data_IF_732592114570
#
_entry.id   IF_732592114570
#
_cell.length_a   1.000
_cell.length_b   1.000
_cell.length_c   1.000
_cell.angle_alpha   90.00
_cell.angle_beta   90.00
_cell.angle_gamma   90.00
#
_symmetry.space_group_name_H-M   'P 1'
#
loop_
_entity.id
_entity.type
_entity.pdbx_description
1 polymer ?
#
# COMPACT_ATOMS: atom_id res chain seq x y z
N UNK A 1 -46.55 -5.41 -0.97
CA UNK A 1 -46.73 -5.90 -2.10
C UNK A 1 -47.05 -4.76 -3.28
N UNK A 2 -46.31 -4.19 -4.04
CA UNK A 2 -45.90 -2.84 -4.67
C UNK A 2 -45.78 -3.54 -5.97
N UNK A 3 -46.38 -4.08 -6.75
CA UNK A 3 -45.56 -4.23 -8.32
C UNK A 3 -45.18 -2.97 -8.66
N UNK A 4 -43.33 -3.25 -9.07
CA UNK A 4 -42.84 -2.73 -9.41
C UNK A 4 -43.26 -2.67 -11.15
N UNK A 5 -43.80 -1.48 -11.45
CA UNK A 5 -44.22 -1.16 -12.81
C UNK A 5 -43.05 -0.40 -13.96
N UNK A 6 -42.30 -1.50 -14.02
CA UNK A 6 -41.21 -1.16 -14.93
C UNK A 6 -41.03 -0.37 -16.23
N UNK A 7 -40.42 0.94 -16.11
CA UNK A 7 -40.62 1.87 -17.25
C UNK A 7 -40.52 0.98 -18.46
N UNK A 8 -41.35 1.47 -19.38
CA UNK A 8 -41.91 0.97 -20.68
C UNK A 8 -40.55 0.92 -21.62
N UNK A 9 -39.31 2.11 -21.14
CA UNK A 9 -37.68 2.45 -22.00
C UNK A 9 -36.93 1.97 -20.95
N UNK A 10 -36.64 1.12 -20.08
CA UNK A 10 -36.39 -0.14 -19.41
C UNK A 10 -36.00 -1.72 -20.12
N UNK A 11 -37.77 -1.23 -20.24
CA UNK A 11 -38.16 -3.37 -20.68
C UNK A 11 -37.36 -3.14 -22.37
N UNK A 12 -37.37 -1.76 -23.00
CA UNK A 12 -36.67 -2.30 -24.51
C UNK A 12 -35.52 -1.85 -24.38
N UNK A 13 -34.18 -1.18 -23.56
CA UNK A 13 -33.30 -1.29 -23.01
C UNK A 13 -32.83 -2.82 -23.15
N UNK A 14 -33.77 -3.29 -22.10
CA UNK A 14 -33.10 -4.64 -22.02
C UNK A 14 -33.09 -5.55 -23.07
N UNK A 15 -34.25 -5.52 -23.87
CA UNK A 15 -34.59 -6.69 -25.11
C UNK A 15 -33.23 -6.20 -25.77
N UNK A 16 -33.12 -4.47 -26.46
CA UNK A 16 -32.17 -4.33 -27.29
C UNK A 16 -30.41 -5.18 -26.91
N UNK A 17 -30.38 -4.57 -25.66
CA UNK A 17 -29.24 -5.29 -24.49
C UNK A 17 -29.08 -6.55 -24.96
N UNK A 18 -29.87 -7.43 -24.91
CA UNK A 18 -30.22 -9.22 -25.20
C UNK A 18 -30.07 -9.28 -26.88
N UNK A 19 -30.60 -8.40 -27.48
CA UNK A 19 -30.37 -8.74 -29.22
C UNK A 19 -28.55 -8.38 -29.18
N UNK A 20 -28.27 -7.31 -28.96
CA UNK A 20 -26.32 -7.32 -28.62
C UNK A 20 -25.39 -8.42 -28.30
N UNK A 21 -26.26 -9.09 -27.29
CA UNK A 21 -25.07 -9.86 -26.61
C UNK A 21 -25.65 -11.14 -27.76
N UNK A 22 -26.59 -11.28 -28.57
CA UNK A 22 -27.02 -12.23 -29.27
C UNK A 22 -26.23 -11.91 -30.39
N UNK A 23 -25.83 -10.86 -31.11
CA UNK A 23 -25.60 -11.09 -32.22
C UNK A 23 -23.93 -11.11 -32.40
N UNK A 24 -23.50 -10.72 -30.67
CA UNK A 24 -21.23 -10.81 -30.54
C UNK A 24 -21.32 -12.51 -30.76
N UNK A 25 -22.39 -13.52 -30.56
CA UNK A 25 -21.83 -14.64 -30.78
C UNK A 25 -21.89 -14.85 -32.03
N UNK A 26 -23.05 -14.23 -33.05
CA UNK A 26 -23.00 -14.17 -34.60
C UNK A 26 -22.05 -13.51 -35.37
N UNK A 27 -21.80 -12.76 -35.32
CA UNK A 27 -20.52 -11.55 -35.85
C UNK A 27 -19.62 -11.34 -35.14
N UNK A 28 -19.08 -11.63 -34.22
CA UNK A 28 -18.18 -11.11 -33.51
C UNK A 28 -18.31 -9.96 -32.76
N UNK A 29 -17.40 -9.96 -31.38
CA UNK A 29 -17.80 -8.53 -30.63
C UNK A 29 -17.34 -7.64 -31.23
N UNK A 30 -16.01 -7.37 -31.60
CA UNK A 30 -15.96 -5.98 -32.15
C UNK A 30 -16.87 -5.66 -33.07
N UNK A 31 -17.42 -6.23 -34.45
CA UNK A 31 -18.22 -5.92 -35.39
C UNK A 31 -19.69 -5.22 -34.85
N UNK A 32 -20.27 -6.57 -33.59
CA UNK A 32 -21.09 -6.34 -32.92
C UNK A 32 -21.25 -4.73 -32.29
N UNK A 33 -20.18 -4.81 -31.29
CA UNK A 33 -19.71 -3.27 -30.66
C UNK A 33 -19.71 -2.05 -31.93
N UNK A 34 -19.20 -2.14 -33.07
CA UNK A 34 -19.54 -1.01 -33.41
C UNK A 34 -20.45 -0.43 -34.31
N UNK A 35 -21.57 -1.83 -34.94
CA UNK A 35 -22.49 -2.09 -35.40
C UNK A 35 -23.70 -1.55 -34.42
N UNK A 36 -24.11 -1.61 -33.24
CA UNK A 36 -24.73 -0.92 -32.76
C UNK A 36 -24.35 0.06 -31.98
N UNK A 37 -23.00 0.43 -31.84
CA UNK A 37 -22.75 1.71 -31.48
C UNK A 37 -23.36 2.71 -32.48
N UNK A 38 -23.52 2.73 -34.05
CA UNK A 38 -23.68 3.94 -35.06
C UNK A 38 -24.97 3.53 -35.31
N UNK A 39 -26.02 2.54 -34.49
CA UNK A 39 -27.42 2.92 -34.75
C UNK A 39 -28.07 3.95 -33.99
N UNK A 40 -29.00 4.50 -34.31
CA UNK A 40 -29.89 5.50 -34.30
C UNK A 40 -31.05 5.00 -33.53
N UNK A 41 -30.88 4.75 -32.39
CA UNK A 41 -32.08 4.33 -31.47
C UNK A 41 -33.17 5.14 -31.05
N UNK A 42 -34.48 5.48 -31.99
CA UNK A 42 -34.69 6.76 -31.67
C UNK A 42 -36.31 6.09 -30.31
N UNK A 43 -36.35 5.11 -30.45
CA UNK A 43 -37.17 4.76 -29.28
C UNK A 43 -36.44 4.81 -27.65
N UNK A 44 -35.57 4.80 -27.81
CA UNK A 44 -34.43 5.07 -26.57
C UNK A 44 -34.92 6.37 -25.86
N UNK A 45 -34.89 7.36 -26.59
CA UNK A 45 -35.14 8.94 -26.45
C UNK A 45 -33.40 9.29 -26.02
N UNK A 46 -33.57 10.10 -24.61
CA UNK A 46 -33.25 10.64 -23.96
C UNK A 46 -32.04 9.68 -23.13
N UNK A 47 -32.65 8.39 -23.26
CA UNK A 47 -32.00 7.08 -21.99
C UNK A 47 -31.21 6.42 -22.91
N UNK A 48 -30.72 6.63 -24.43
CA UNK A 48 -30.20 5.81 -25.29
C UNK A 48 -28.65 5.74 -24.42
N UNK A 49 -28.12 6.85 -23.52
CA UNK A 49 -26.61 6.41 -23.32
C UNK A 49 -26.89 5.13 -22.02
N UNK A 50 -28.06 5.03 -21.38
CA UNK A 50 -27.73 3.76 -20.62
C UNK A 50 -27.21 2.41 -21.36
N UNK A 51 -27.94 2.24 -22.32
CA UNK A 51 -27.55 0.99 -23.87
C UNK A 51 -26.74 0.83 -23.61
N UNK A 52 -25.88 2.18 -24.23
CA UNK A 52 -24.23 2.54 -24.56
C UNK A 52 -23.00 2.30 -23.63
N UNK A 53 -23.86 2.06 -22.29
CA UNK A 53 -23.24 1.92 -21.32
C UNK A 53 -23.15 0.41 -21.15
N UNK A 54 -24.31 -0.42 -20.96
CA UNK A 54 -24.45 -1.53 -20.48
C UNK A 54 -23.76 -2.10 -21.52
N UNK A 55 -23.72 -1.89 -23.13
CA UNK A 55 -22.62 -2.14 -24.43
C UNK A 55 -21.29 -1.70 -23.68
N UNK A 56 -20.83 -1.18 -23.31
CA UNK A 56 -19.75 -0.53 -22.84
C UNK A 56 -19.37 -1.63 -21.83
N UNK A 57 -19.70 -1.96 -20.81
CA UNK A 57 -19.49 -3.02 -19.87
C UNK A 57 -19.31 -3.95 -19.92
N UNK A 58 -20.54 -4.62 -21.19
CA UNK A 58 -20.16 -6.02 -21.89
C UNK A 58 -19.11 -6.02 -23.02
N UNK A 59 -18.61 -5.24 -23.49
CA UNK A 59 -17.44 -5.51 -24.07
C UNK A 59 -16.40 -5.64 -23.32
N UNK A 60 -16.10 -4.45 -22.11
CA UNK A 60 -14.87 -4.82 -21.64
C UNK A 60 -14.57 -5.87 -21.08
N UNK A 61 -16.08 -6.80 -19.73
CA UNK A 61 -15.79 -7.84 -19.65
C UNK A 61 -15.51 -9.00 -20.63
N UNK A 62 -16.33 -8.72 -21.51
CA UNK A 62 -15.61 -9.90 -22.51
C UNK A 62 -14.43 -9.77 -23.12
N UNK A 63 -13.88 -8.66 -23.30
CA UNK A 63 -12.61 -8.07 -23.41
C UNK A 63 -11.44 -9.43 -22.48
N UNK A 64 -11.65 -9.10 -21.05
CA UNK A 64 -10.92 -9.35 -20.26
C UNK A 64 -10.80 -10.79 -20.14
N UNK A 65 -11.97 -11.01 -20.31
CA UNK A 65 -12.11 -12.96 -20.49
C UNK A 65 -11.21 -13.62 -21.37
N UNK A 66 -11.23 -12.70 -22.57
CA UNK A 66 -10.59 -13.29 -23.86
C UNK A 66 -8.95 -12.83 -23.88
N UNK A 67 -8.45 -11.88 -22.69
CA UNK A 67 -7.43 -12.01 -22.26
C UNK A 67 -6.67 -11.33 -21.31
N UNK A 68 -7.02 -12.32 -20.21
CA UNK A 68 -7.40 -12.62 -18.86
C UNK A 68 -5.96 -12.38 -18.54
N UNK A 69 -4.55 -12.59 -18.77
CA UNK A 69 -3.18 -12.44 -18.49
C UNK A 69 -2.39 -11.68 -19.29
N UNK A 70 -2.99 -10.96 -20.08
CA UNK A 70 -2.20 -10.11 -21.55
C UNK A 70 -2.75 -8.66 -21.29
N UNK A 71 -2.53 -7.95 -19.88
CA UNK A 71 -3.23 -6.37 -19.48
C UNK A 71 -3.19 -5.56 -20.85
N UNK A 72 -1.85 -5.94 -21.82
CA UNK A 72 -1.27 -4.59 -22.87
C UNK A 72 -2.28 -5.12 -23.88
N UNK A 73 -2.72 -6.53 -24.06
CA UNK A 73 -3.60 -6.33 -25.27
C UNK A 73 -4.98 -6.32 -25.08
N UNK A 74 -5.51 -6.85 -23.55
CA UNK A 74 -6.65 -6.37 -23.19
C UNK A 74 -6.81 -4.78 -23.29
N UNK A 75 -5.65 -3.87 -23.06
CA UNK A 75 -6.08 -2.23 -22.88
C UNK A 75 -5.90 -1.77 -24.70
N UNK A 76 -5.49 -2.29 -25.50
CA UNK A 76 -5.36 -2.43 -26.66
C UNK A 76 -6.82 -2.35 -27.48
N UNK A 77 -7.71 -3.46 -26.98
CA UNK A 77 -9.16 -3.73 -27.63
C UNK A 77 -9.97 -2.61 -26.97
N UNK A 78 -9.72 -2.37 -25.46
CA UNK A 78 -10.79 -1.64 -24.36
C UNK A 78 -10.78 -0.58 -24.47
N UNK A 79 -9.32 0.61 -25.10
CA UNK A 79 -9.36 1.77 -24.90
C UNK A 79 -9.84 2.52 -26.07
N UNK A 80 -9.72 2.02 -27.49
CA UNK A 80 -10.82 2.69 -28.85
C UNK A 80 -12.00 2.22 -28.55
N UNK A 81 -12.64 1.08 -28.22
CA UNK A 81 -14.26 0.31 -27.82
C UNK A 81 -14.87 1.17 -26.99
N UNK A 82 -14.62 1.99 -26.08
CA UNK A 82 -14.97 2.76 -24.72
C UNK A 82 -15.14 4.21 -25.33
N UNK A 83 -16.39 4.74 -24.98
CA UNK A 83 -16.60 6.29 -25.58
C UNK A 83 -16.97 7.05 -24.10
N UNK A 84 -18.04 6.40 -23.22
CA UNK A 84 -19.32 7.11 -22.42
C UNK A 84 -17.99 6.97 -21.03
N UNK A 85 -17.20 5.90 -20.33
CA UNK A 85 -16.80 5.97 -19.62
C UNK A 85 -15.66 6.51 -19.54
N UNK A 86 -14.86 6.95 -20.81
CA UNK A 86 -13.85 7.35 -21.58
C UNK A 86 -13.79 8.87 -21.38
N UNK A 87 -14.87 9.18 -21.00
CA UNK A 87 -15.81 10.80 -21.02
C UNK A 87 -15.64 11.15 -19.58
N UNK A 88 -15.10 11.87 -18.60
CA UNK A 88 -15.04 12.51 -17.51
C UNK A 88 -16.53 13.00 -17.26
N UNK A 89 -16.06 14.33 -18.32
CA UNK A 89 -17.85 14.92 -17.86
C UNK A 89 -19.14 14.38 -18.00
N UNK A 90 -19.23 13.23 -18.87
CA UNK A 90 -20.24 12.44 -18.86
C UNK A 90 -20.45 11.37 -17.24
N UNK A 91 -19.04 11.26 -16.77
CA UNK A 91 -18.81 10.57 -15.44
C UNK A 91 -19.44 11.71 -14.31
N UNK A 92 -18.83 12.93 -14.26
CA UNK A 92 -19.21 14.10 -13.64
C UNK A 92 -20.80 14.28 -13.57
N UNK A 93 -21.59 14.71 -14.67
CA UNK A 93 -22.79 15.08 -14.80
C UNK A 93 -23.94 13.97 -14.42
N UNK A 94 -23.29 12.69 -14.15
CA UNK A 94 -24.69 11.14 -14.47
C UNK A 94 -23.85 10.30 -13.21
N UNK A 95 -23.17 10.66 -12.68
CA UNK A 95 -22.30 9.69 -11.69
C UNK A 95 -23.51 8.92 -10.96
N UNK A 96 -24.69 8.94 -10.47
CA UNK A 96 -25.37 8.49 -9.79
C UNK A 96 -26.14 7.55 -10.72
N UNK A 97 -27.03 8.08 -12.05
CA UNK A 97 -27.36 7.25 -13.03
C UNK A 97 -26.43 6.00 -13.42
N UNK A 98 -24.94 6.55 -13.72
CA UNK A 98 -23.65 5.53 -14.00
C UNK A 98 -23.73 4.25 -12.70
N UNK A 99 -23.92 4.68 -11.43
CA UNK A 99 -23.52 3.62 -10.81
C UNK A 99 -25.16 2.62 -10.87
N UNK A 100 -26.08 3.08 -10.74
CA UNK A 100 -27.25 2.65 -11.01
C UNK A 100 -27.58 1.83 -12.17
N UNK A 101 -26.58 2.45 -13.49
CA UNK A 101 -26.82 1.48 -14.37
C UNK A 101 -25.95 0.39 -14.81
N UNK A 102 -24.76 0.23 -13.55
CA UNK A 102 -23.20 -0.74 -13.59
C UNK A 102 -24.30 -1.96 -12.43
N UNK A 103 -25.33 -1.30 -11.57
CA UNK A 103 -25.88 -2.54 -10.60
C UNK A 103 -26.74 -3.12 -11.88
N UNK A 104 -27.59 -2.24 -12.06
CA UNK A 104 -28.56 -2.95 -12.95
C UNK A 104 -27.69 -3.92 -14.41
N UNK A 105 -26.76 -3.37 -14.79
CA UNK A 105 -26.03 -4.67 -15.51
C UNK A 105 -25.09 -6.02 -14.95
N UNK A 106 -25.23 -5.75 -13.92
CA UNK A 106 -25.23 -6.85 -12.74
C UNK A 106 -25.79 -7.90 -12.89
N UNK A 107 -27.25 -7.13 -12.87
CA UNK A 107 -28.28 -8.00 -12.56
C UNK A 107 -28.86 -8.62 -13.56
N UNK A 108 -28.64 -8.08 -15.17
CA UNK A 108 -28.94 -8.46 -16.33
C UNK A 108 -27.70 -9.87 -16.75
N UNK A 109 -26.34 -9.88 -16.07
CA UNK A 109 -25.72 -10.70 -16.66
C UNK A 109 -25.78 -11.72 -15.35
N UNK A 110 -26.04 -11.42 -14.08
CA UNK A 110 -26.80 -12.82 -12.79
C UNK A 110 -27.70 -13.31 -14.12
N UNK A 111 -28.64 -12.96 -14.14
CA UNK A 111 -29.43 -14.18 -15.02
C UNK A 111 -28.98 -14.98 -16.42
N UNK A 112 -27.79 -14.47 -16.67
CA UNK A 112 -26.97 -15.30 -18.07
C UNK A 112 -26.61 -16.53 -17.20
N UNK A 113 -26.89 -18.04 -17.94
CA UNK A 113 -26.62 -19.06 -17.88
C UNK A 113 -25.14 -19.60 -18.31
N UNK A 114 -24.44 -18.24 -19.21
CA UNK A 114 -23.10 -18.13 -19.45
C UNK A 114 -22.25 -17.44 -18.78
N UNK A 115 -22.72 -16.76 -17.85
CA UNK A 115 -22.25 -15.72 -16.82
C UNK A 115 -20.99 -16.20 -16.76
N UNK A 116 -19.35 -14.43 -17.95
CA UNK A 116 -18.29 -15.05 -17.84
C UNK A 116 -17.77 -13.90 -16.53
N UNK A 117 -18.52 -13.80 -15.70
CA UNK A 117 -17.72 -13.05 -14.29
C UNK A 117 -18.35 -11.78 -14.13
N UNK A 118 -19.17 -11.16 -13.51
CA UNK A 118 -19.72 -10.09 -12.65
C UNK A 118 -19.29 -8.83 -12.58
N UNK A 119 -18.43 -8.57 -11.67
CA UNK A 119 -17.77 -7.03 -11.27
C UNK A 119 -16.48 -7.19 -11.78
N UNK A 120 -15.39 -8.11 -11.28
CA UNK A 120 -14.41 -8.94 -11.49
C UNK A 120 -13.41 -8.34 -12.76
N UNK A 121 -13.67 -9.03 -13.97
CA UNK A 121 -13.88 -8.18 -14.74
C UNK A 121 -13.70 -6.65 -15.80
N UNK A 122 -15.02 -6.35 -14.99
CA UNK A 122 -15.24 -5.10 -15.11
C UNK A 122 -14.28 -4.15 -14.82
N UNK A 123 -14.58 -4.19 -13.27
CA UNK A 123 -13.21 -3.37 -12.35
C UNK A 123 -11.63 -3.91 -13.28
N UNK A 124 -11.73 -4.94 -13.16
CA UNK A 124 -10.06 -5.20 -14.28
C UNK A 124 -9.84 -3.89 -15.34
N UNK A 125 -11.06 -4.20 -16.05
CA UNK A 125 -10.87 -3.40 -16.98
C UNK A 125 -10.69 -2.32 -16.96
N UNK A 126 -11.60 -1.54 -16.41
CA UNK A 126 -11.53 0.08 -15.74
C UNK A 126 -10.21 0.64 -15.70
N UNK A 127 -9.12 -0.17 -15.59
CA UNK A 127 -7.60 0.00 -15.03
C UNK A 127 -7.34 0.31 -16.46
N UNK A 128 -7.86 -0.07 -17.62
CA UNK A 128 -7.41 0.50 -18.92
C UNK A 128 -7.59 1.46 -19.26
N UNK A 129 -8.42 2.61 -18.41
CA UNK A 129 -9.32 3.29 -19.03
C UNK A 129 -8.42 4.35 -18.31
N UNK A 130 -8.27 5.67 -19.06
CA UNK A 130 -8.28 7.45 -18.46
C UNK A 130 -8.41 7.71 -17.50
N UNK A 131 -9.83 7.77 -17.25
CA UNK A 131 -10.92 8.34 -16.23
C UNK A 131 -11.27 7.02 -14.78
N UNK A 132 -10.25 6.02 -15.15
CA UNK A 132 -10.03 4.73 -13.87
C UNK A 132 -10.62 5.35 -12.69
N UNK A 133 -10.02 6.49 -11.93
CA UNK A 133 -10.11 6.80 -10.86
C UNK A 133 -11.21 7.58 -10.40
N UNK A 134 -11.90 8.28 -11.72
CA UNK A 134 -13.29 8.79 -11.83
C UNK A 134 -14.52 8.13 -11.32
N UNK A 135 -14.11 7.04 -12.17
CA UNK A 135 -15.48 5.60 -12.05
C UNK A 135 -15.38 5.14 -11.18
N UNK A 136 -13.77 5.13 -10.69
CA UNK A 136 -13.92 4.32 -8.92
C UNK A 136 -14.78 5.28 -8.19
N UNK A 137 -14.01 6.25 -8.41
CA UNK A 137 -15.29 7.72 -7.36
C UNK A 137 -16.73 7.38 -7.33
N UNK A 138 -17.19 7.50 -8.53
CA UNK A 138 -18.94 7.36 -8.51
C UNK A 138 -19.01 6.39 -7.99
N UNK A 139 -18.45 5.31 -8.26
CA UNK A 139 -18.61 3.80 -7.42
C UNK A 139 -19.06 3.92 -5.83
N UNK A 140 -17.85 4.38 -5.29
CA UNK A 140 -17.56 4.37 -3.82
C UNK A 140 -18.37 5.45 -3.11
N UNK A 141 -18.79 6.29 -4.36
CA UNK A 141 -19.76 7.50 -3.97
C UNK A 141 -21.04 7.31 -3.77
N UNK A 142 -21.50 6.99 -4.10
CA UNK A 142 -22.94 6.13 -4.87
C UNK A 142 -23.58 4.97 -4.41
N UNK A 143 -22.81 4.31 -3.72
CA UNK A 143 -22.46 2.72 -3.45
C UNK A 143 -21.68 2.85 -2.57
N UNK A 144 -21.26 3.41 -1.21
CA UNK A 144 -20.21 2.90 0.25
C UNK A 144 -20.50 1.47 0.19
N UNK A 145 -21.34 0.57 0.25
CA UNK A 145 -21.76 -0.55 0.22
C UNK A 145 -20.80 -1.94 -0.07
N UNK A 146 -20.29 -1.20 -1.32
CA UNK A 146 -19.70 -2.14 -2.12
C UNK A 146 -18.20 -2.02 -1.98
N UNK A 147 -18.21 -0.70 -1.33
CA UNK A 147 -16.43 -0.99 -0.86
C UNK A 147 -15.53 -1.82 -1.04
N UNK A 148 -16.30 -2.67 0.17
CA UNK A 148 -15.42 -4.39 0.60
C UNK A 148 -15.10 -4.72 -0.65
N UNK A 149 -15.69 -5.22 -1.42
CA UNK A 149 -16.13 -6.19 -2.32
C UNK A 149 -15.53 -5.16 -3.48
N UNK A 150 -15.37 -4.11 -4.18
CA UNK A 150 -14.73 -3.82 -5.10
C UNK A 150 -13.41 -3.36 -4.83
N UNK A 151 -12.93 -3.18 -3.56
CA UNK A 151 -11.62 -3.32 -3.02
C UNK A 151 -10.83 -5.04 -3.20
N UNK A 152 -11.73 -5.57 -2.62
CA UNK A 152 -11.47 -6.85 -2.99
C UNK A 152 -11.40 -7.80 -4.48
N UNK A 153 -12.07 -7.16 -5.17
CA UNK A 153 -11.94 -7.20 -6.77
C UNK A 153 -10.83 -7.01 -7.02
N UNK A 154 -10.53 -5.25 -7.02
CA UNK A 154 -9.16 -4.69 -7.35
C UNK A 154 -8.27 -5.28 -7.05
N UNK A 155 -7.99 -5.87 -5.88
CA UNK A 155 -6.71 -6.48 -5.27
C UNK A 155 -6.65 -7.90 -6.25
N UNK A 156 -7.44 -8.28 -6.04
CA UNK A 156 -7.36 -9.88 -7.24
C UNK A 156 -6.58 -9.37 -8.49
N UNK A 157 -6.91 -8.34 -9.01
CA UNK A 157 -6.34 -7.99 -10.14
C UNK A 157 -4.70 -7.95 -10.37
N UNK A 158 -4.03 -7.61 -9.57
CA UNK A 158 -2.68 -7.55 -8.77
C UNK A 158 -1.65 -8.52 -9.16
N UNK A 159 -2.35 -9.61 -9.19
CA UNK A 159 -1.22 -10.55 -9.32
C UNK A 159 -1.47 -10.90 -11.16
N UNK A 160 -2.21 -10.65 -11.72
CA UNK A 160 -2.42 -10.65 -13.00
C UNK A 160 -1.99 -9.52 -14.20
N UNK A 161 -1.68 -8.65 -12.99
CA UNK A 161 -1.06 -7.33 -14.22
C UNK A 161 0.29 -7.45 -14.35
N UNK A 162 0.85 -7.79 -15.34
CA UNK A 162 2.13 -8.26 -15.92
C UNK A 162 2.97 -7.07 -16.02
N UNK A 163 2.36 -6.14 -16.13
CA UNK A 163 3.14 -4.73 -16.40
C UNK A 163 2.93 -3.71 -15.41
N UNK A 164 4.25 -2.95 -15.41
CA UNK A 164 4.67 -2.22 -13.94
C UNK A 164 3.66 -0.85 -14.61
N UNK A 165 3.34 -0.43 -15.36
CA UNK A 165 2.03 0.29 -15.60
C UNK A 165 0.88 0.37 -15.20
N UNK A 166 -0.02 -0.86 -15.20
CA UNK A 166 -1.23 -1.13 -14.69
C UNK A 166 -1.00 -1.26 -13.32
N UNK A 167 -0.24 -1.68 -12.78
CA UNK A 167 -0.05 -1.90 -11.35
C UNK A 167 0.09 -0.30 -10.39
N UNK A 168 0.61 0.86 -11.27
CA UNK A 168 0.46 2.17 -11.04
C UNK A 168 -0.90 2.68 -10.93
N UNK A 169 -1.64 1.87 -11.78
CA UNK A 169 -2.84 2.27 -12.41
C UNK A 169 -3.79 1.84 -11.57
N UNK A 170 -3.95 0.62 -10.85
CA UNK A 170 -4.47 -0.76 -9.63
C UNK A 170 -3.91 0.50 -8.60
N UNK A 171 -3.05 1.02 -8.12
CA UNK A 171 -2.51 2.14 -6.67
C UNK A 171 -3.22 2.58 -6.96
N UNK A 172 -3.40 3.58 -7.89
CA UNK A 172 -3.97 4.94 -8.45
C UNK A 172 -6.07 4.66 -8.03
N UNK A 173 -6.22 3.94 -8.04
CA UNK A 173 -7.75 3.40 -7.87
C UNK A 173 -8.26 2.96 -6.49
N UNK A 174 -7.38 2.06 -5.60
CA UNK A 174 -7.25 1.78 -4.48
C UNK A 174 -7.36 3.36 -3.86
N UNK A 175 -5.88 3.42 -3.84
CA UNK A 175 -5.51 4.82 -2.84
C UNK A 175 -7.09 5.85 -3.44
N UNK A 176 -7.44 6.03 -4.77
CA UNK A 176 -8.95 6.70 -4.72
C UNK A 176 -10.23 6.23 -3.53
N UNK A 177 -9.90 5.21 -3.43
CA UNK A 177 -11.28 4.48 -3.07
C UNK A 177 -11.03 5.37 -1.19
N UNK A 178 -9.66 5.58 -0.97
CA UNK A 178 -8.68 5.51 0.61
C UNK A 178 -9.11 6.90 0.82
N UNK A 179 -8.87 7.72 -0.09
CA UNK A 179 -9.55 9.40 -0.45
C UNK A 179 -10.47 9.91 -0.01
N UNK A 180 -11.63 9.27 -1.02
CA UNK A 180 -13.03 9.20 -0.80
C UNK A 180 -13.42 9.01 0.53
N UNK A 181 -13.24 7.67 1.02
CA UNK A 181 -13.69 7.29 2.20
C UNK A 181 -12.42 6.48 3.49
N UNK A 182 -11.57 7.35 3.97
CA UNK A 182 -10.64 7.33 4.65
C UNK A 182 -10.75 6.43 5.95
N UNK A 183 -11.93 6.21 6.33
CA UNK A 183 -12.42 4.98 7.43
C UNK A 183 -11.79 3.57 7.11
N UNK A 184 -11.63 3.19 6.02
CA UNK A 184 -11.32 2.19 5.40
C UNK A 184 -9.90 1.69 4.60
N UNK A 185 -8.92 3.46 5.03
CA UNK A 185 -7.35 3.04 5.33
C UNK A 185 -6.56 1.69 6.11
N UNK A 186 -7.40 1.81 7.23
CA UNK A 186 -6.67 0.07 8.09
C UNK A 186 -6.91 -1.30 7.26
N UNK A 187 -8.22 -0.97 7.08
CA UNK A 187 -8.60 -1.94 6.07
C UNK A 187 -8.11 -2.99 5.12
N UNK A 188 -7.94 -1.61 3.77
CA UNK A 188 -7.24 -1.65 2.75
C UNK A 188 -5.77 -1.97 3.07
N UNK A 189 -5.19 -1.29 4.00
CA UNK A 189 -3.56 -1.41 4.19
C UNK A 189 -3.28 -3.09 5.02
N UNK A 190 -4.39 -3.84 5.76
CA UNK A 190 -4.19 -4.58 6.10
C UNK A 190 -4.17 -6.11 5.35
N UNK A 191 -5.35 -5.72 4.23
CA UNK A 191 -5.36 -6.54 3.42
C UNK A 191 -4.03 -6.81 2.31
N UNK A 192 -3.78 -5.11 1.63
CA UNK A 192 -2.18 -5.09 0.99
C UNK A 192 -1.17 -5.97 1.46
N UNK A 193 -1.11 -5.71 3.31
CA UNK A 193 0.13 -6.26 3.96
C UNK A 193 -0.06 -7.61 3.90
N UNK A 194 -1.31 -8.42 3.93
CA UNK A 194 -1.52 -9.52 4.03
C UNK A 194 -1.35 -10.29 3.06
N UNK A 195 -1.39 -9.98 1.62
CA UNK A 195 -1.33 -10.46 0.15
C UNK A 195 0.21 -9.97 -0.16
N UNK A 196 1.03 -9.11 0.51
CA UNK A 196 2.01 -8.89 0.30
C UNK A 196 2.56 -7.86 -0.99
N UNK A 197 1.07 -7.22 -1.43
CA UNK A 197 0.51 -6.53 -2.81
C UNK A 197 1.12 -4.86 -2.48
N UNK A 198 1.60 -4.07 -3.59
CA UNK A 198 1.37 -2.60 -3.50
C UNK A 198 2.20 -2.29 -2.48
N UNK A 199 3.23 -2.35 -2.10
CA UNK A 199 4.29 -1.82 -0.55
C UNK A 199 4.37 -0.45 -0.52
N UNK A 200 4.45 0.45 -2.07
CA UNK A 200 4.49 1.59 -2.14
C UNK A 200 3.15 2.22 -1.62
N UNK A 201 2.02 1.66 -1.96
CA UNK A 201 0.66 2.42 -1.62
C UNK A 201 0.56 1.94 -0.08
N UNK A 202 0.84 0.88 0.36
CA UNK A 202 0.91 0.85 1.89
C UNK A 202 1.46 1.91 2.79
N UNK A 203 2.99 2.42 1.89
CA UNK A 203 3.55 3.37 2.55
C UNK A 203 2.69 4.69 2.68
N UNK A 204 2.16 5.00 0.89
CA UNK A 204 1.41 6.41 1.05
C UNK A 204 0.06 6.52 1.48
N UNK A 205 -0.92 5.01 1.55
CA UNK A 205 -1.56 5.26 3.00
C UNK A 205 -1.10 5.39 4.57
N UNK A 206 -0.30 5.02 4.80
CA UNK A 206 0.37 5.02 6.27
C UNK A 206 0.32 6.66 6.01
N UNK A 207 1.16 7.28 5.65
CA UNK A 207 1.68 8.50 6.17
C UNK A 207 0.44 9.62 5.84
N UNK A 208 -0.51 9.26 4.94
CA UNK A 208 -1.37 10.49 4.53
C UNK A 208 -2.58 10.01 5.78
N UNK A 209 -3.45 8.81 5.96
CA UNK A 209 -4.44 8.32 6.37
C UNK A 209 -3.80 8.01 7.66
N UNK A 210 -2.69 6.85 7.84
CA UNK A 210 -2.26 6.39 9.09
C UNK A 210 -1.97 7.48 10.27
N UNK A 211 -2.27 6.49 11.68
CA UNK A 211 -2.11 7.08 12.92
C UNK A 211 -1.02 5.93 13.55
N UNK A 212 -1.08 4.99 13.15
CA UNK A 212 -0.49 3.93 13.29
C UNK A 212 0.93 3.53 12.58
N UNK A 213 1.60 4.55 12.48
CA UNK A 213 2.68 3.97 11.45
C UNK A 213 3.92 3.45 12.62
N UNK A 214 4.43 3.39 12.99
CA UNK A 214 4.75 2.22 14.12
C UNK A 214 4.80 1.25 14.03
N UNK A 215 3.19 1.08 14.95
CA UNK A 215 2.73 -0.22 14.56
C UNK A 215 2.73 -1.31 13.30
N UNK A 216 2.43 -0.42 12.17
CA UNK A 216 2.51 -0.82 10.75
C UNK A 216 3.84 -1.06 10.52
N UNK A 217 5.07 -0.60 10.63
CA UNK A 217 6.46 -0.82 10.17
C UNK A 217 6.99 -1.91 10.96
N UNK A 218 6.73 -2.29 12.41
CA UNK A 218 7.15 -3.00 13.36
C UNK A 218 6.54 -4.53 12.64
N UNK A 219 5.39 -4.54 12.31
CA UNK A 219 4.41 -5.64 11.61
C UNK A 219 5.31 -6.04 10.70
N UNK A 220 5.29 -5.03 9.63
CA UNK A 220 6.15 -5.64 8.00
C UNK A 220 7.44 -5.59 8.20
N UNK A 221 8.59 -5.33 9.10
CA UNK A 221 9.86 -5.60 9.61
C UNK A 221 9.90 -6.91 9.89
N UNK A 222 8.96 -7.14 10.78
CA UNK A 222 9.18 -8.25 11.59
C UNK A 222 8.69 -9.76 10.86
N UNK A 223 7.75 -9.41 9.94
CA UNK A 223 6.88 -10.34 9.50
C UNK A 223 7.81 -10.37 8.13
N UNK A 224 8.29 -9.37 6.67
CA UNK A 224 7.77 -9.43 5.03
C UNK A 224 8.48 -8.57 4.84
N UNK A 225 10.49 -8.01 5.68
CA UNK A 225 11.10 -6.87 5.28
C UNK A 225 11.45 -6.80 3.65
N UNK A 226 12.17 -7.92 3.50
CA UNK A 226 12.39 -8.40 2.26
C UNK A 226 11.29 -7.63 1.03
N UNK A 227 10.48 -8.65 0.90
CA UNK A 227 9.50 -8.34 0.24
C UNK A 227 9.12 -6.77 -0.12
N UNK A 228 8.45 -6.41 1.29
CA UNK A 228 8.70 -4.69 1.60
C UNK A 228 9.37 -3.61 0.39
N UNK A 229 10.16 -3.91 1.21
CA UNK A 229 12.05 -3.39 0.75
C UNK A 229 12.32 -3.47 -1.19
N UNK A 230 11.88 -4.38 -1.70
CA UNK A 230 12.19 -5.05 -3.19
C UNK A 230 11.20 -3.58 -3.68
N UNK A 231 10.39 -3.05 -3.13
CA UNK A 231 9.61 -2.15 -4.21
C UNK A 231 9.39 -0.86 -3.71
N UNK A 232 10.14 -0.24 -2.45
CA UNK A 232 9.79 1.09 -1.84
C UNK A 232 10.28 2.07 -2.32
N UNK A 233 11.60 1.80 -3.04
CA UNK A 233 12.99 2.57 -3.37
C UNK A 233 12.33 4.24 -3.53
N UNK A 234 11.11 4.25 -4.31
CA UNK A 234 10.57 5.45 -4.66
C UNK A 234 9.99 6.14 -3.00
N UNK A 235 10.20 5.60 -2.19
CA UNK A 235 8.93 6.14 -1.32
C UNK A 235 10.14 6.74 -0.44
N UNK A 236 11.00 7.64 -0.37
CA UNK A 236 11.84 8.05 0.17
C UNK A 236 11.46 9.45 1.01
N UNK A 237 10.45 10.44 0.51
CA UNK A 237 9.91 11.25 0.86
C UNK A 237 9.15 10.84 1.93
N UNK A 238 8.28 9.85 1.97
CA UNK A 238 7.26 9.49 2.62
C UNK A 238 7.98 9.07 4.22
N UNK A 239 8.84 8.48 3.85
CA UNK A 239 9.75 7.16 4.93
C UNK A 239 10.45 8.58 5.63
N UNK A 240 10.89 9.91 5.01
CA UNK A 240 11.29 10.84 5.94
C UNK A 240 10.47 11.81 6.86
N UNK A 241 8.76 11.72 6.42
CA UNK A 241 7.69 11.79 7.37
C UNK A 241 7.79 11.15 8.27
N UNK A 242 7.82 9.64 8.16
CA UNK A 242 7.53 8.76 9.00
C UNK A 242 8.54 9.06 10.20
N UNK A 243 9.60 8.91 9.71
CA UNK A 243 11.14 9.29 10.63
C UNK A 243 10.83 10.67 11.45
N UNK A 244 10.12 11.75 10.77
CA UNK A 244 9.91 12.83 11.96
C UNK A 244 8.57 12.53 12.97
N UNK A 245 8.00 11.67 12.50
CA UNK A 245 6.68 11.49 13.43
C UNK A 245 7.34 10.38 14.22
N UNK A 246 7.72 9.59 14.23
CA UNK A 246 8.62 8.89 14.68
C UNK A 246 9.51 9.14 16.12
N UNK A 247 10.34 10.02 15.77
CA UNK A 247 10.90 11.10 16.52
C UNK A 247 10.15 11.89 17.83
N UNK A 248 8.64 11.95 17.11
CA UNK A 248 7.97 12.92 17.89
C UNK A 248 7.28 12.12 19.12
N UNK A 249 7.32 10.57 18.62
CA UNK A 249 6.03 9.83 19.54
C UNK A 249 7.50 8.87 20.69
N UNK A 250 8.62 9.04 19.94
CA UNK A 250 10.40 9.07 21.37
C UNK A 250 10.09 9.85 22.46
N UNK A 251 10.05 10.98 21.61
CA UNK A 251 9.86 12.61 22.87
C UNK A 251 8.62 12.10 23.88
N UNK A 252 7.62 12.29 23.11
CA UNK A 252 6.29 11.95 23.72
C UNK A 252 6.12 10.90 24.83
N UNK A 253 6.76 9.64 24.43
CA UNK A 253 6.98 8.09 25.35
C UNK A 253 8.03 8.63 26.09
N UNK A 254 8.90 9.04 26.33
CA UNK A 254 9.85 9.72 27.07
C UNK A 254 9.09 10.25 28.35
N UNK A 255 8.61 11.83 27.73
CA UNK A 255 8.11 12.32 29.04
C UNK A 255 6.50 11.48 29.57
N UNK A 256 6.06 10.75 29.09
CA UNK A 256 4.96 10.30 29.52
C UNK A 256 5.26 9.22 30.29
N UNK A 257 6.69 8.64 30.34
CA UNK A 257 7.22 7.60 30.70
C UNK A 257 6.67 5.66 29.75
N UNK A 258 6.10 5.95 29.04
CA UNK A 258 5.54 4.89 28.22
C UNK A 258 6.90 3.99 27.61
N UNK A 259 7.30 3.67 27.94
CA UNK A 259 7.68 2.34 27.93
C UNK A 259 7.79 1.46 27.29
N UNK A 260 6.31 1.00 26.61
CA UNK A 260 5.89 0.23 25.37
C UNK A 260 6.17 0.64 24.19
N UNK A 261 5.58 1.89 24.14
CA UNK A 261 5.25 2.94 23.18
C UNK A 261 7.32 3.77 22.41
N UNK A 262 7.84 3.57 23.74
CA UNK A 262 9.11 4.04 23.60
C UNK A 262 9.71 2.89 22.66
N UNK A 263 9.43 1.65 23.38
CA UNK A 263 10.33 0.64 22.91
C UNK A 263 9.98 0.08 21.37
N UNK A 264 8.79 0.24 21.06
CA UNK A 264 7.88 0.22 19.85
C UNK A 264 8.85 1.04 18.83
N UNK A 265 8.71 2.28 18.86
CA UNK A 265 9.02 4.00 18.19
C UNK A 265 10.76 3.61 17.91
N UNK A 266 11.62 3.16 18.77
CA UNK A 266 12.89 2.83 18.59
C UNK A 266 13.32 1.70 17.80
N UNK A 267 12.44 0.21 17.69
CA UNK A 267 12.01 -0.71 17.04
C UNK A 267 11.80 -0.41 15.71
N UNK A 268 10.83 0.99 15.49
CA UNK A 268 10.75 0.96 14.07
C UNK A 268 11.69 2.38 13.26
N UNK A 269 12.44 2.90 14.53
CA UNK A 269 13.25 3.51 13.85
C UNK A 269 14.37 2.75 13.14
N UNK A 270 14.89 1.85 14.23
CA UNK A 270 15.91 0.92 13.83
C UNK A 270 15.71 0.25 12.42
N UNK A 271 14.71 -0.32 12.46
CA UNK A 271 14.24 -0.90 10.65
C UNK A 271 14.03 0.12 9.48
N UNK A 272 13.70 1.52 10.00
CA UNK A 272 13.74 2.56 8.90
C UNK A 272 15.03 2.74 8.11
N UNK A 273 15.74 3.15 9.41
CA UNK A 273 17.43 2.84 9.26
C UNK A 273 17.90 1.64 8.45
N UNK A 274 17.98 0.57 9.26
CA UNK A 274 18.56 -0.46 8.60
C UNK A 274 18.37 -1.33 7.50
N UNK A 275 16.79 -1.33 7.40
CA UNK A 275 16.24 -1.82 6.19
C UNK A 275 16.36 -0.73 4.60
N UNK A 276 15.15 0.32 5.19
CA UNK A 276 15.25 1.29 3.79
C UNK A 276 16.67 2.44 4.23
N UNK A 277 17.48 2.51 4.28
CA UNK A 277 18.75 2.99 4.32
C UNK A 277 18.87 4.93 4.66
N UNK A 278 17.49 4.67 5.27
CA UNK A 278 16.93 6.36 5.53
C UNK A 278 18.61 7.10 6.61
N UNK A 279 18.63 7.97 6.51
CA UNK A 279 20.03 8.80 7.05
C UNK A 279 18.97 9.49 7.95
N UNK A 280 19.23 9.66 9.27
CA UNK A 280 19.81 10.56 10.75
C UNK A 280 20.84 11.79 10.24
N UNK A 281 20.26 12.93 11.08
CA UNK A 281 21.07 14.13 10.93
C UNK A 281 21.65 14.05 12.31
N UNK A 282 22.80 14.96 12.58
CA UNK A 282 23.24 14.89 13.35
C UNK A 282 22.73 15.16 14.91
N UNK A 283 21.67 16.34 14.78
CA UNK A 283 20.81 16.31 15.92
C UNK A 283 19.63 15.31 16.55
N UNK A 284 19.57 14.32 15.36
CA UNK A 284 18.63 13.23 15.57
C UNK A 284 19.47 12.16 16.01
N UNK A 285 20.75 11.64 15.39
CA UNK A 285 21.81 10.84 16.22
C UNK A 285 21.59 11.28 17.20
N UNK A 286 22.44 12.36 18.21
CA UNK A 286 22.35 13.28 19.48
C UNK A 286 21.18 12.96 20.06
N UNK A 287 19.99 12.61 19.47
CA UNK A 287 18.67 12.19 20.35
C UNK A 287 18.94 10.94 20.46
N UNK A 288 19.78 9.97 19.69
CA UNK A 288 19.43 8.35 20.25
C UNK A 288 20.33 8.35 21.04
N UNK A 289 21.63 8.99 21.29
CA UNK A 289 22.43 8.95 21.84
C UNK A 289 22.33 9.26 23.38
N UNK A 290 21.06 10.51 23.29
CA UNK A 290 20.62 10.84 25.32
C UNK A 290 19.31 9.69 25.20
N UNK A 291 18.75 9.04 24.65
CA UNK A 291 17.86 8.17 24.81
C UNK A 291 19.11 6.68 25.79
N UNK A 292 19.99 6.35 25.12
CA UNK A 292 21.25 5.54 25.63
C UNK A 292 21.75 6.19 27.21
N UNK A 293 21.85 7.37 27.14
CA UNK A 293 22.25 8.05 28.50
C UNK A 293 21.18 8.09 29.60
N UNK A 294 19.68 8.11 29.11
CA UNK A 294 18.95 8.78 30.22
C UNK A 294 17.93 7.28 30.70
N UNK A 295 18.14 6.51 29.76
CA UNK A 295 17.46 5.26 29.77
C UNK A 295 17.59 4.04 31.18
N UNK A 296 16.78 3.99 32.06
CA UNK A 296 16.75 3.47 33.22
C UNK A 296 16.00 1.63 33.28
N UNK A 297 15.34 1.35 32.11
CA UNK A 297 14.85 0.21 32.14
C UNK A 297 16.01 -0.79 31.11
N UNK A 298 16.48 -1.87 31.65
CA UNK A 298 17.49 -2.80 30.80
C UNK A 298 17.04 -3.16 29.26
N UNK A 299 15.68 -3.20 28.75
CA UNK A 299 14.48 -3.73 28.03
C UNK A 299 15.03 -2.44 26.82
N UNK A 300 14.84 -0.71 27.08
CA UNK A 300 15.28 0.25 26.51
C UNK A 300 16.92 0.19 26.46
N UNK A 301 17.57 0.18 27.03
CA UNK A 301 18.81 0.23 26.98
C UNK A 301 19.42 -0.57 25.71
N UNK A 302 18.69 -2.16 26.05
CA UNK A 302 19.15 -2.98 24.71
C UNK A 302 19.16 -2.28 23.59
N UNK A 303 17.82 -1.84 23.48
CA UNK A 303 17.29 -1.63 21.91
C UNK A 303 17.92 -0.28 21.61
N UNK A 304 17.94 0.76 22.41
CA UNK A 304 18.81 2.42 22.37
C UNK A 304 20.20 1.88 21.80
N UNK A 305 20.75 0.81 22.15
CA UNK A 305 22.17 -0.01 21.81
C UNK A 305 22.32 -0.55 20.51
N UNK A 306 21.16 -1.17 20.51
CA UNK A 306 20.98 -1.75 18.76
C UNK A 306 20.93 -1.26 17.88
N UNK A 307 19.84 0.22 18.52
CA UNK A 307 19.57 1.38 17.25
C UNK A 307 21.38 1.81 16.99
N UNK A 308 21.62 2.23 18.08
CA UNK A 308 23.09 3.12 17.87
C UNK A 308 24.24 2.12 17.20
N UNK A 309 24.13 0.70 17.00
CA UNK A 309 25.00 -0.38 16.52
C UNK A 309 24.52 0.13 14.68
N UNK A 310 22.73 -0.27 14.48
CA UNK A 310 22.61 0.12 13.55
C UNK A 310 22.72 1.52 12.36
N UNK A 311 23.29 2.22 13.27
CA UNK A 311 23.27 3.53 13.06
C UNK A 311 25.02 4.13 13.24
N UNK A 312 25.61 3.11 13.61
CA UNK A 312 26.98 3.16 14.03
C UNK A 312 27.96 4.50 12.51
N UNK A 313 27.62 3.56 11.56
CA UNK A 313 28.72 4.84 10.45
C UNK A 313 28.17 5.91 10.48
N UNK A 314 26.90 6.43 10.69
CA UNK A 314 26.32 8.22 11.00
C UNK A 314 26.89 8.69 12.20
N UNK A 315 27.05 7.76 13.37
CA UNK A 315 27.74 8.13 14.59
C UNK A 315 29.36 8.17 14.72
N UNK A 316 30.09 8.15 13.69
CA UNK A 316 31.27 8.56 13.74
C UNK A 316 31.35 9.74 14.12
N UNK A 317 30.94 10.59 13.75
CA UNK A 317 31.13 11.95 13.53
C UNK A 317 30.75 12.18 15.47
N UNK A 318 30.04 11.60 15.85
CA UNK A 318 29.99 11.73 17.40
C UNK A 318 30.49 10.65 18.72
N UNK A 319 31.67 10.40 17.81
CA UNK A 319 32.27 9.52 18.67
C UNK A 319 32.62 9.74 20.33
N UNK A 320 33.57 11.34 20.01
CA UNK A 320 33.50 11.94 21.77
C UNK A 320 31.97 11.11 22.85
N UNK A 321 31.09 11.55 22.32
CA UNK A 321 29.75 11.61 22.69
C UNK A 321 29.35 10.14 23.10
N UNK A 322 29.41 9.03 22.00
CA UNK A 322 29.30 7.80 22.42
C UNK A 322 29.93 7.38 23.35
N UNK A 323 31.24 7.60 23.24
CA UNK A 323 32.20 7.24 24.05
C UNK A 323 32.11 7.27 26.12
N UNK A 324 31.96 8.60 25.84
CA UNK A 324 30.86 9.29 27.41
C UNK A 324 30.03 7.97 27.68
N UNK A 325 28.73 7.96 26.71
CA UNK A 325 27.66 7.07 27.05
C UNK A 325 27.49 6.06 27.31
N UNK A 326 28.94 5.27 26.71
CA UNK A 326 29.21 3.84 26.93
C UNK A 326 29.58 3.70 28.68
N UNK A 327 30.62 4.26 28.59
CA UNK A 327 31.52 4.37 29.85
C UNK A 327 30.43 4.68 30.46
N UNK A 328 29.27 5.67 30.93
CA UNK A 328 28.33 5.50 31.68
C UNK A 328 27.18 4.15 31.78
N UNK A 329 27.19 3.45 30.57
CA UNK A 329 26.17 2.95 30.35
C UNK A 329 27.02 1.36 31.28
N UNK A 330 28.08 1.38 30.96
CA UNK A 330 29.12 0.26 31.59
C UNK A 330 29.11 0.63 33.13
N UNK A 331 29.08 1.71 33.42
CA UNK A 331 28.88 2.16 35.00
C UNK A 331 27.80 2.03 35.72
N UNK A 332 26.72 2.21 35.04
CA UNK A 332 25.37 2.17 35.57
C UNK A 332 24.93 0.70 36.01
N UNK A 333 25.65 -0.59 35.61
CA UNK A 333 24.38 -1.39 35.80
C UNK A 333 23.27 -2.24 35.62
N UNK A 334 22.72 -1.50 34.35
CA UNK A 334 21.78 -1.65 34.23
C UNK A 334 21.09 -2.60 33.19
N UNK A 335 21.87 -3.01 32.46
CA UNK A 335 22.13 -3.90 31.60
C UNK A 335 23.04 -4.61 31.12
N UNK A 336 23.40 -5.93 30.81
CA UNK A 336 24.68 -6.84 31.02
C UNK A 336 25.47 -6.10 29.46
N UNK A 337 24.28 -6.13 28.43
CA UNK A 337 24.78 -5.92 27.03
C UNK A 337 26.04 -5.14 26.71
N UNK A 338 26.25 -3.81 27.28
CA UNK A 338 27.41 -3.22 27.25
C UNK A 338 28.77 -3.61 27.79
N UNK A 339 28.34 -4.61 28.68
CA UNK A 339 29.55 -5.88 28.95
C UNK A 339 30.38 -6.87 27.93
N UNK A 340 28.79 -7.33 27.81
CA UNK A 340 28.98 -8.42 26.65
C UNK A 340 29.43 -7.76 25.09
N UNK A 341 28.94 -6.72 24.83
CA UNK A 341 29.77 -5.98 23.73
C UNK A 341 30.79 -5.34 23.69
N UNK A 342 31.32 -5.17 24.93
CA UNK A 342 33.10 -4.68 25.14
C UNK A 342 33.44 -6.08 25.26
N UNK A 343 33.40 -7.29 25.74
CA UNK A 343 34.12 -8.51 25.95
C UNK A 343 33.87 -9.48 24.24
N UNK A 344 32.54 -9.29 23.53
CA UNK A 344 32.35 -9.77 21.97
C UNK A 344 33.56 -8.48 21.36
N UNK A 345 33.98 -7.15 21.33
CA UNK A 345 34.48 -6.52 20.32
C UNK A 345 35.96 -6.76 21.04
N UNK A 346 36.67 -7.19 21.91
CA UNK A 346 37.78 -7.39 22.43
C UNK A 346 38.24 -8.78 21.63
N UNK A 347 37.46 -9.74 21.54
CA UNK A 347 37.34 -11.29 20.85
C UNK A 347 36.97 -10.89 19.45
N UNK A 348 37.26 -10.07 18.74
CA UNK A 348 36.71 -10.00 17.22
C UNK A 348 35.06 -10.67 16.90
N UNK A 349 34.88 -10.75 17.99
CA UNK A 349 33.46 -11.80 18.03
C UNK A 349 32.32 -10.51 17.07
N UNK A 350 32.49 -10.56 16.19
CA UNK A 350 31.21 -9.49 15.03
C UNK A 350 30.07 -10.03 15.33
N UNK A 351 30.22 -11.19 14.68
CA UNK A 351 29.43 -11.83 14.07
C UNK A 351 27.94 -12.48 15.72
N UNK A 352 28.22 -12.28 16.40
CA UNK A 352 27.85 -12.73 17.84
C UNK A 352 27.06 -10.97 18.42
N UNK A 353 27.60 -9.75 17.65
CA UNK A 353 27.17 -8.59 18.15
C UNK A 353 26.06 -8.38 17.35
N UNK A 354 26.44 -8.81 15.89
CA UNK A 354 25.04 -8.72 15.19
C UNK A 354 23.80 -9.59 15.61
N UNK A 355 24.40 -10.79 15.94
CA UNK A 355 23.68 -12.02 16.47
C UNK A 355 22.39 -11.46 17.18
N UNK A 356 23.37 -10.34 18.59
CA UNK A 356 22.23 -10.22 19.39
C UNK A 356 21.19 -9.17 19.31
N UNK A 357 21.87 -8.24 18.23
CA UNK A 357 21.47 -6.84 18.07
C UNK A 357 20.26 -7.19 17.07
N UNK A 358 20.47 -8.15 16.30
CA UNK A 358 18.73 -8.64 15.93
C UNK A 358 18.09 -9.42 16.56
N UNK A 359 18.80 -9.99 17.64
CA UNK A 359 17.34 -10.83 18.20
C UNK A 359 16.68 -9.89 18.97
N UNK A 360 17.54 -8.85 19.50
CA UNK A 360 16.71 -7.61 20.76
C UNK A 360 15.86 -6.82 19.82
N UNK A 361 16.10 -6.67 18.71
CA UNK A 361 15.47 -6.27 17.07
C UNK A 361 14.40 -6.53 17.06
N UNK A 362 14.33 -8.07 17.19
CA UNK A 362 14.03 -8.93 16.55
C UNK A 362 13.18 -8.67 14.63
N UNK A 363 14.52 -8.57 14.27
CA UNK A 363 15.02 -7.90 12.94
C UNK A 363 16.10 -8.19 12.17
N UNK A 364 16.08 -9.05 11.35
CA UNK A 364 17.27 -9.03 10.39
C UNK A 364 18.16 -8.07 9.73
N UNK A 365 18.32 -6.80 10.27
CA UNK A 365 18.71 -5.86 9.85
C UNK A 365 20.21 -5.93 9.34
N UNK A 366 20.59 -4.97 8.42
CA UNK A 366 22.15 -5.27 8.07
C UNK A 366 22.83 -4.15 9.32
N UNK A 367 24.15 -4.43 9.67
CA UNK A 367 24.71 -3.76 10.64
C UNK A 367 26.11 -2.86 10.27
N UNK A 368 26.37 -1.59 9.88
CA UNK A 368 27.36 -1.58 8.92
C UNK A 368 28.86 -2.03 9.69
N UNK A 369 29.67 -2.82 8.78
CA UNK A 369 30.85 -3.06 9.19
C UNK A 369 32.36 -2.08 9.67
N UNK A 370 31.92 -0.46 8.91
CA UNK A 370 32.35 0.11 9.51
C UNK A 370 32.33 1.37 10.48
N UNK A 371 31.14 1.04 10.93
CA UNK A 371 30.37 1.51 12.22
C UNK A 371 30.91 0.29 13.25
N UNK A 372 30.99 -1.44 13.08
CA UNK A 372 31.26 -1.88 13.98
C UNK A 372 33.03 -1.55 14.35
N UNK A 373 33.90 -1.49 13.46
CA UNK A 373 35.41 -1.41 13.58
C UNK A 373 35.19 0.20 14.79
N UNK A 374 34.70 0.80 14.32
CA UNK A 374 34.53 2.28 15.01
C UNK A 374 34.47 2.06 16.55
N UNK A 375 33.04 1.06 16.64
CA UNK A 375 32.68 0.80 18.31
C UNK A 375 34.12 0.01 18.94
N UNK A 376 34.12 -0.97 18.01
CA UNK A 376 35.45 -2.03 18.66
C UNK A 376 36.69 -1.00 19.42
N UNK A 377 36.93 0.07 18.49
CA UNK A 377 38.09 1.25 18.50
C UNK A 377 37.47 1.99 20.03
N UNK A 378 36.65 2.37 20.30
CA UNK A 378 35.58 3.02 21.35
C UNK A 378 35.95 2.48 22.48
N UNK A 379 35.59 0.93 22.84
CA UNK A 379 35.18 0.12 23.68
C UNK A 379 36.65 0.17 23.83
N UNK A 380 37.84 -0.56 23.10
CA UNK A 380 38.96 -0.31 23.27
C UNK A 380 39.92 0.72 24.17
N UNK A 381 39.64 1.95 23.70
CA UNK A 381 39.62 3.13 24.74
C UNK A 381 39.31 3.29 25.89
N UNK A 382 38.11 3.29 25.86
CA UNK A 382 37.60 3.29 27.17
C UNK A 382 38.20 2.41 28.51
N UNK A 383 38.38 0.90 28.03
CA UNK A 383 39.28 0.11 28.96
C UNK A 383 40.48 0.77 29.60
N UNK A 384 41.10 1.45 28.53
CA UNK A 384 42.36 2.44 28.58
C UNK A 384 42.54 3.80 29.33
N UNK A 385 41.72 4.18 29.64
CA UNK A 385 40.41 5.26 30.49
C UNK A 385 40.59 4.91 32.12
#
# INVERSE_FOLDING_TARGET
MELDDESPVTTTITQRYKEYKNSVSKIGLEEAHNQYGNIAYHDLGHERWKFDLLRECFFIQTVMVRFPTNADLAGRHIRPGIRLLSNETFLHDNAQQVVSTLDWFDELEDQDPLRQGTWNHLLEGFIHLQTRCEIVRCIVQYDPLVIPEVTEQLLQSAGRLSSSRYQIYLCEMVYTIVQEHPIHAADIRYKLIGRQLLPELITRITVVHGKDEIDVLNGIFHGFPSWFMAQTASSVTHFTKIKTRIFAEIERSKNDNSKVKLAMAIRALAGLVGYLGIKLTEGEVAKCLDLCRTSQTERIVKLSLSLMLVVSDQAIRSQRNLGQVLSQLLQSGVSEMPMLMMVYFQTDQFAQIETMARSILDMHVAIPKLGLFEMQKLFASIQNA
#
